data_IF_741607110490
#
_entry.id   IF_741607110490
#
_cell.length_a   1.000
_cell.length_b   1.000
_cell.length_c   1.000
_cell.angle_alpha   90.00
_cell.angle_beta   90.00
_cell.angle_gamma   90.00
#
_symmetry.space_group_name_H-M   'P 1'
#
loop_
_entity.id
_entity.type
_entity.pdbx_description
1 polymer ?
#
# COMPACT_ATOMS: atom_id res chain seq x y z
N UNK A 1 -6.29 -11.35 -5.23
CA UNK A 1 -6.78 -10.95 -4.18
C UNK A 1 -6.84 -9.40 -4.26
N UNK A 2 -7.83 -8.72 -4.46
CA UNK A 2 -7.97 -6.97 -4.93
C UNK A 2 -7.33 -6.99 -4.12
N UNK A 3 -6.47 -5.40 -4.18
CA UNK A 3 -5.42 -4.78 -2.95
C UNK A 3 -6.62 -3.79 -2.34
N UNK A 4 -7.58 -3.29 -3.02
CA UNK A 4 -8.32 -2.28 -2.32
C UNK A 4 -8.65 -2.57 -0.87
N UNK A 5 -9.05 -3.05 -0.15
CA UNK A 5 -8.69 -3.42 1.20
C UNK A 5 -7.85 -3.69 1.93
N UNK A 6 -7.31 -2.87 1.39
CA UNK A 6 -5.60 -2.86 2.02
C UNK A 6 -5.94 -1.71 2.73
N UNK A 7 -6.57 -0.39 2.10
CA UNK A 7 -6.92 1.06 2.34
C UNK A 7 -8.10 1.24 2.84
N UNK A 8 -8.45 0.01 3.40
CA UNK A 8 -9.71 -0.03 4.69
C UNK A 8 -9.49 0.60 5.67
N UNK A 9 -10.27 1.81 6.26
CA UNK A 9 -9.67 2.20 7.78
C UNK A 9 -9.64 0.98 8.64
N UNK A 10 -9.13 1.09 9.38
CA UNK A 10 -8.68 0.23 11.01
C UNK A 10 -8.72 -1.16 10.53
N UNK A 11 -8.86 -1.36 9.11
CA UNK A 11 -8.20 -3.33 8.64
C UNK A 11 -6.76 -3.31 9.14
N UNK A 12 -7.11 -4.56 10.48
CA UNK A 12 -6.25 -4.92 11.33
C UNK A 12 -5.34 -6.27 9.91
N UNK A 13 -4.08 -6.40 9.22
CA UNK A 13 -3.64 -6.80 8.33
C UNK A 13 -3.44 -8.52 9.24
N UNK A 14 -4.51 -9.70 8.73
CA UNK A 14 -4.32 -10.47 9.20
C UNK A 14 -3.42 -11.39 8.41
N UNK A 15 -2.47 -12.63 8.37
CA UNK A 15 -1.85 -13.41 7.85
C UNK A 15 -1.58 -14.98 8.84
N UNK A 16 -2.06 -15.81 8.33
CA UNK A 16 -1.41 -17.24 8.97
C UNK A 16 -0.82 -17.79 7.66
N UNK A 17 0.64 -17.91 8.03
CA UNK A 17 1.67 -18.66 7.53
C UNK A 17 2.19 -20.29 7.56
N UNK A 18 1.76 -21.26 7.00
CA UNK A 18 1.59 -22.13 7.10
C UNK A 18 2.99 -23.18 6.36
N UNK A 19 3.04 -24.06 7.17
CA UNK A 19 4.14 -25.05 6.56
C UNK A 19 4.27 -26.62 7.40
N UNK A 20 4.20 -27.41 6.41
CA UNK A 20 4.35 -28.88 6.84
C UNK A 20 6.13 -29.24 6.74
N UNK A 21 6.38 -30.28 8.20
CA UNK A 21 7.94 -30.65 8.40
C UNK A 21 7.76 -32.25 8.39
N UNK A 22 8.61 -32.89 8.29
CA UNK A 22 9.02 -34.16 8.65
C UNK A 22 10.43 -34.67 9.26
N UNK A 23 10.38 -33.96 10.56
CA UNK A 23 11.64 -33.57 11.08
C UNK A 23 12.38 -35.37 11.47
N UNK A 24 13.72 -35.26 11.02
CA UNK A 24 14.24 -36.53 11.39
C UNK A 24 15.06 -36.50 13.16
N UNK A 25 15.36 -34.84 13.46
CA UNK A 25 15.53 -35.04 14.86
C UNK A 25 15.38 -33.60 15.03
N UNK A 26 14.89 -33.61 16.56
CA UNK A 26 14.79 -32.81 17.20
C UNK A 26 15.18 -31.24 17.26
N UNK A 27 14.37 -30.25 16.83
CA UNK A 27 15.30 -29.18 16.67
C UNK A 27 14.75 -27.64 17.05
N UNK A 28 15.41 -26.29 17.42
CA UNK A 28 14.63 -25.20 17.75
C UNK A 28 14.92 -24.32 16.56
N UNK A 29 13.64 -23.48 16.64
CA UNK A 29 13.65 -22.36 15.91
C UNK A 29 12.77 -21.12 16.96
N UNK A 30 13.29 -20.22 16.06
CA UNK A 30 12.33 -18.73 16.15
C UNK A 30 11.97 -17.77 15.50
N UNK A 31 10.62 -17.70 15.47
CA UNK A 31 9.46 -16.61 14.78
C UNK A 31 9.44 -15.27 15.44
N UNK A 32 10.15 -14.16 14.62
CA UNK A 32 10.12 -13.36 14.76
C UNK A 32 9.30 -11.96 14.20
N UNK A 33 8.32 -11.17 14.52
CA UNK A 33 7.61 -10.83 14.12
C UNK A 33 7.33 -9.60 14.88
N UNK A 34 7.13 -8.33 14.03
CA UNK A 34 6.07 -7.50 15.14
C UNK A 34 4.63 -7.69 15.22
N UNK A 35 3.52 -7.06 15.47
CA UNK A 35 2.20 -7.17 15.91
C UNK A 35 1.68 -8.17 16.83
N UNK A 36 0.88 -8.54 16.62
CA UNK A 36 0.07 -9.14 17.81
C UNK A 36 -0.11 -10.76 17.18
N UNK A 37 0.06 -12.00 17.56
CA UNK A 37 0.13 -13.27 16.70
C UNK A 37 0.85 -14.39 18.09
N UNK A 38 0.30 -15.54 17.42
CA UNK A 38 1.32 -16.61 17.87
C UNK A 38 1.55 -17.28 16.98
N UNK A 39 2.46 -18.82 17.18
CA UNK A 39 2.84 -20.19 16.88
C UNK A 39 2.24 -21.13 17.16
N UNK A 40 1.41 -21.51 16.02
CA UNK A 40 1.01 -22.84 16.95
C UNK A 40 1.64 -23.88 16.26
N UNK A 41 2.34 -25.38 16.96
CA UNK A 41 3.18 -26.01 16.49
C UNK A 41 2.44 -27.19 16.82
N UNK A 42 1.78 -28.59 15.91
CA UNK A 42 0.78 -29.36 16.07
C UNK A 42 -0.62 -29.54 17.48
N UNK A 43 -1.25 -28.03 17.34
CA UNK A 43 -2.27 -27.58 18.03
C UNK A 43 -1.76 -26.82 19.65
N UNK A 44 0.13 -26.99 19.49
CA UNK A 44 0.26 -26.06 20.58
C UNK A 44 0.66 -24.85 20.61
N UNK A 45 0.49 -23.72 21.29
CA UNK A 45 0.47 -22.25 20.61
C UNK A 45 1.57 -21.76 21.49
N UNK A 46 2.69 -21.36 21.15
CA UNK A 46 3.82 -20.48 21.55
C UNK A 46 3.82 -18.46 20.97
N UNK A 47 4.22 -17.77 21.84
CA UNK A 47 4.57 -16.62 21.70
C UNK A 47 5.26 -16.60 20.54
N UNK A 48 5.11 -15.65 20.26
CA UNK A 48 6.55 -14.46 18.83
C UNK A 48 7.39 -14.46 19.61
N UNK A 49 8.76 -14.27 18.78
CA UNK A 49 10.13 -13.66 19.48
C UNK A 49 10.47 -14.79 20.03
N UNK A 50 9.92 -15.77 20.51
CA UNK A 50 10.49 -17.06 21.66
C UNK A 50 11.25 -17.98 21.13
N UNK A 51 12.26 -18.74 21.46
CA UNK A 51 12.44 -19.57 20.98
C UNK A 51 11.31 -21.08 21.15
N UNK A 52 11.65 -21.88 20.74
CA UNK A 52 10.41 -23.33 20.55
C UNK A 52 11.50 -24.27 20.12
N UNK A 53 11.11 -25.08 21.14
CA UNK A 53 11.70 -26.82 20.43
C UNK A 53 10.45 -27.66 19.91
N UNK A 54 11.33 -27.99 19.04
CA UNK A 54 9.89 -29.26 18.27
C UNK A 54 10.86 -30.60 18.41
N UNK A 55 10.07 -31.95 18.92
CA UNK A 55 10.56 -33.15 18.62
C UNK A 55 11.05 -33.33 17.10
N UNK A 56 11.32 -34.93 16.64
CA UNK A 56 11.56 -35.41 15.60
C UNK A 56 9.94 -36.13 15.54
N UNK A 57 9.81 -35.93 13.92
CA UNK A 57 8.23 -36.34 14.04
C UNK A 57 7.64 -35.36 12.39
N UNK A 58 6.21 -35.52 12.21
CA UNK A 58 5.35 -34.92 11.56
C UNK A 58 5.23 -33.72 12.30
N UNK A 59 5.40 -32.47 11.75
CA UNK A 59 5.37 -31.07 12.59
C UNK A 59 4.44 -30.32 11.53
N UNK A 60 3.31 -29.84 11.79
CA UNK A 60 2.69 -28.71 11.12
C UNK A 60 2.85 -27.55 12.11
N UNK A 61 3.13 -26.23 10.89
CA UNK A 61 3.44 -25.08 11.88
C UNK A 61 2.71 -24.52 10.84
N UNK A 62 2.04 -23.09 12.10
CA UNK A 62 1.20 -21.77 11.51
C UNK A 62 1.54 -20.97 12.58
N UNK A 63 1.67 -19.42 11.33
CA UNK A 63 1.90 -18.58 12.11
C UNK A 63 0.92 -17.43 12.04
N UNK A 64 -0.33 -16.90 12.94
CA UNK A 64 -0.69 -15.99 12.96
C UNK A 64 -0.38 -15.06 13.50
N UNK A 65 0.22 -14.03 12.07
CA UNK A 65 0.05 -13.12 12.65
C UNK A 65 -0.30 -11.46 11.95
N UNK A 66 -0.95 -10.40 13.37
CA UNK A 66 -1.64 -9.28 12.63
C UNK A 66 -0.81 -8.19 13.22
N UNK A 67 -0.50 -7.03 12.01
CA UNK A 67 -0.30 -5.95 11.65
C UNK A 67 -1.18 -4.82 11.66
N UNK A 68 -0.98 -3.60 12.05
CA UNK A 68 -2.33 -2.17 11.93
C UNK A 68 -1.04 -1.24 11.60
N UNK A 69 0.23 -1.33 11.47
CA UNK A 69 1.41 -0.26 11.04
C UNK A 69 1.76 -0.56 9.94
N UNK A 70 1.78 -2.25 9.56
CA UNK A 70 2.60 -2.94 8.38
C UNK A 70 1.92 -3.76 7.81
N UNK A 71 2.86 -4.58 7.15
CA UNK A 71 2.27 -5.72 6.48
C UNK A 71 3.05 -6.70 7.26
N UNK A 72 1.97 -8.00 7.72
CA UNK A 72 2.23 -9.38 8.46
C UNK A 72 3.54 -9.55 7.91
N UNK A 73 4.57 -10.13 8.36
CA UNK A 73 5.89 -10.62 7.73
C UNK A 73 6.23 -11.27 9.05
N UNK A 74 7.00 -12.13 8.66
CA UNK A 74 7.50 -13.19 9.62
C UNK A 74 9.24 -13.37 9.29
N UNK A 75 9.90 -13.71 10.08
CA UNK A 75 11.49 -13.87 9.42
C UNK A 75 11.90 -14.92 10.85
N UNK A 76 12.24 -16.49 10.04
CA UNK A 76 12.41 -17.71 11.38
C UNK A 76 13.57 -17.72 10.96
N UNK A 77 14.35 -18.27 12.25
CA UNK A 77 15.92 -18.36 12.62
C UNK A 77 15.95 -20.03 13.34
N UNK A 78 16.39 -20.56 12.04
CA UNK A 78 16.58 -22.07 12.98
C UNK A 78 17.26 -23.23 11.73
N UNK A 79 17.93 -24.15 11.92
CA UNK A 79 18.81 -25.00 11.24
C UNK A 79 17.89 -25.37 10.20
N UNK A 80 17.10 -26.47 10.66
CA UNK A 80 16.23 -26.88 10.01
C UNK A 80 14.77 -26.08 9.74
N UNK A 81 14.36 -25.73 10.61
CA UNK A 81 12.69 -24.78 10.49
C UNK A 81 13.40 -23.07 9.96
N UNK A 82 13.48 -22.83 8.89
CA UNK A 82 13.55 -21.77 8.47
C UNK A 82 13.27 -20.60 7.79
N UNK A 83 13.32 -19.43 7.29
CA UNK A 83 12.31 -18.77 6.12
C UNK A 83 12.99 -19.12 4.88
N UNK A 84 12.58 -19.32 4.08
CA UNK A 84 12.19 -20.09 2.87
C UNK A 84 11.04 -20.59 1.65
N UNK A 85 11.73 -20.60 0.67
CA UNK A 85 10.41 -20.95 -0.33
C UNK A 85 9.07 -21.92 -0.01
N UNK A 86 9.22 -22.35 1.10
CA UNK A 86 8.52 -23.79 1.60
C UNK A 86 6.69 -23.01 1.98
N UNK A 87 7.09 -21.76 2.41
CA UNK A 87 5.87 -21.33 3.16
C UNK A 87 4.66 -20.83 2.36
N UNK A 88 3.47 -21.25 3.03
CA UNK A 88 2.53 -20.68 2.23
C UNK A 88 1.62 -19.85 3.25
N UNK A 89 1.08 -18.44 2.94
CA UNK A 89 0.47 -17.47 3.26
C UNK A 89 -0.96 -17.64 3.28
N UNK A 90 -1.78 -17.31 4.21
CA UNK A 90 -2.81 -17.14 3.94
C UNK A 90 -4.27 -16.21 4.65
N UNK A 91 -4.55 -15.18 3.92
CA UNK A 91 -5.69 -14.09 4.49
C UNK A 91 -7.16 -14.63 4.85
N UNK A 92 -7.15 -16.51 4.86
CA UNK A 92 -8.16 -17.14 5.51
C UNK A 92 -9.08 -17.46 4.58
N UNK A 93 -9.46 -16.63 3.35
CA UNK A 93 -10.31 -16.98 2.53
C UNK A 93 -9.07 -17.43 1.21
N UNK A 94 -7.86 -17.26 1.07
CA UNK A 94 -7.38 -17.93 -0.59
C UNK A 94 -5.93 -17.80 0.92
N UNK A 95 -5.57 -19.43 -0.10
CA UNK A 95 -3.88 -19.77 0.55
C UNK A 95 -2.83 -19.67 -0.77
N UNK A 96 -1.84 -19.13 -0.39
CA UNK A 96 -1.18 -18.81 -1.91
C UNK A 96 0.48 -19.15 -1.20
N UNK A 97 1.93 -19.35 -2.14
CA UNK A 97 3.00 -19.43 -1.91
C UNK A 97 3.53 -18.25 -0.86
N UNK A 98 3.98 -18.39 0.13
CA UNK A 98 4.38 -16.95 0.53
C UNK A 98 5.56 -16.54 -0.66
N UNK A 99 5.25 -14.97 -0.10
CA UNK A 99 5.89 -13.99 -1.15
C UNK A 99 7.38 -13.89 0.17
N UNK A 100 8.16 -13.89 -0.67
CA UNK A 100 9.48 -13.00 0.29
C UNK A 100 10.07 -11.76 0.30
N UNK A 101 10.44 -11.02 1.36
CA UNK A 101 10.83 -9.41 0.87
C UNK A 101 12.32 -9.49 0.75
N UNK A 102 12.61 -9.17 -0.78
CA UNK A 102 13.99 -9.35 -1.04
C UNK A 102 15.55 -8.80 -0.13
N UNK A 103 14.99 -7.38 0.19
CA UNK A 103 15.56 -7.12 1.25
C UNK A 103 16.08 -7.98 2.64
N UNK A 104 15.51 -8.84 2.89
CA UNK A 104 15.86 -10.02 4.02
C UNK A 104 16.31 -10.36 4.14
N UNK A 105 18.09 -10.36 4.38
CA UNK A 105 18.75 -11.11 3.72
C UNK A 105 19.96 -11.45 5.24
N UNK A 106 19.52 -10.78 6.52
CA UNK A 106 20.10 -10.62 7.94
C UNK A 106 18.38 -11.35 8.63
N UNK A 107 19.34 -11.61 9.51
CA UNK A 107 18.02 -12.36 10.69
C UNK A 107 17.88 -11.23 11.71
N UNK A 108 18.94 -10.32 11.77
CA UNK A 108 18.78 -9.36 12.59
C UNK A 108 17.90 -7.81 12.23
N UNK A 109 17.50 -8.01 10.92
CA UNK A 109 17.11 -7.03 10.20
C UNK A 109 15.53 -7.36 10.85
N UNK A 110 14.91 -5.92 11.13
CA UNK A 110 13.51 -6.21 11.86
C UNK A 110 12.54 -6.79 10.45
N UNK A 111 11.62 -7.67 10.96
CA UNK A 111 10.92 -8.54 9.78
C UNK A 111 9.93 -7.71 9.26
N UNK A 112 9.43 -6.00 10.03
CA UNK A 112 8.91 -5.51 9.62
C UNK A 112 9.41 -4.26 8.89
N UNK A 113 10.40 -3.95 8.08
CA UNK A 113 11.10 -2.91 7.05
C UNK A 113 10.30 -1.50 6.76
N UNK A 114 8.87 -2.27 6.46
CA UNK A 114 7.71 -1.28 5.87
C UNK A 114 6.63 -1.55 7.14
N UNK A 115 7.24 -0.09 7.34
CA UNK A 115 6.50 0.42 8.93
C UNK A 115 5.62 1.62 8.49
N UNK A 116 4.54 2.27 8.63
CA UNK A 116 4.17 3.86 8.75
C UNK A 116 4.98 4.48 9.97
N UNK A 117 5.11 5.53 9.49
CA UNK A 117 5.19 6.70 10.35
C UNK A 117 4.10 7.52 10.56
N UNK A 118 4.11 8.55 11.96
CA UNK A 118 3.08 9.13 11.56
C UNK A 118 4.00 10.73 11.97
N UNK A 119 3.22 11.69 11.28
CA UNK A 119 4.11 13.80 11.63
C UNK A 119 3.32 13.87 12.22
N UNK A 120 3.14 14.82 12.80
CA UNK A 120 2.37 15.81 13.66
C UNK A 120 2.36 16.99 13.33
N UNK A 121 1.17 17.43 12.34
CA UNK A 121 1.27 18.57 11.19
C UNK A 121 0.32 19.72 12.13
N UNK A 122 0.65 20.84 12.14
CA UNK A 122 -0.35 21.69 12.98
C UNK A 122 -0.79 22.82 11.49
N UNK A 123 -1.95 23.36 11.69
CA UNK A 123 -2.48 24.01 10.62
C UNK A 123 -1.82 25.07 10.83
N UNK A 124 -1.48 25.82 9.52
CA UNK A 124 -0.26 26.77 9.28
C UNK A 124 -1.26 28.10 9.25
N UNK A 125 -2.54 27.92 9.21
CA UNK A 125 -3.28 28.93 8.89
C UNK A 125 -4.83 28.54 10.09
N UNK A 126 -5.76 29.37 10.62
CA UNK A 126 -7.10 29.10 11.18
C UNK A 126 -7.55 30.47 11.42
N UNK A 127 -8.60 30.54 10.29
CA UNK A 127 -9.51 31.62 10.31
C UNK A 127 -10.90 31.59 10.28
N UNK A 128 -11.41 32.46 11.00
CA UNK A 128 -13.25 32.69 11.06
C UNK A 128 -13.56 32.63 9.67
N UNK A 129 -14.85 32.20 9.26
CA UNK A 129 -14.98 31.99 7.73
C UNK A 129 -16.50 32.58 8.24
N UNK A 130 -17.04 32.59 7.52
CA UNK A 130 -18.80 32.34 7.16
C UNK A 130 -19.13 30.85 7.72
N UNK A 131 -20.31 31.00 8.55
CA UNK A 131 -20.72 29.39 9.03
C UNK A 131 -19.68 28.82 9.91
N UNK A 132 -18.45 29.34 10.32
CA UNK A 132 -17.30 28.26 11.18
C UNK A 132 -15.93 28.63 11.41
N UNK A 133 -15.01 28.11 11.57
CA UNK A 133 -13.91 27.95 11.41
C UNK A 133 -13.08 26.77 9.99
N UNK A 134 -12.23 27.67 9.73
CA UNK A 134 -11.76 27.50 8.49
C UNK A 134 -9.82 26.47 8.87
N UNK A 135 -9.44 25.58 9.11
CA UNK A 135 -8.38 24.99 9.13
C UNK A 135 -7.79 24.78 7.82
N UNK A 136 -6.44 25.23 7.76
CA UNK A 136 -5.71 25.40 6.30
C UNK A 136 -3.52 24.56 6.88
N UNK A 137 -3.76 23.51 6.68
CA UNK A 137 -2.44 22.17 7.25
C UNK A 137 -1.33 22.67 6.10
N UNK A 138 -1.65 23.94 5.08
CA UNK A 138 -0.73 24.32 4.36
C UNK A 138 0.22 23.91 3.35
N UNK A 139 0.08 22.02 3.10
CA UNK A 139 -0.14 21.20 2.12
C UNK A 139 -1.02 19.91 1.99
N UNK A 140 -0.72 18.97 1.44
CA UNK A 140 -1.92 17.76 1.55
C UNK A 140 -1.36 16.89 2.86
N UNK A 141 -2.48 16.56 3.36
CA UNK A 141 -2.34 15.50 4.22
C UNK A 141 -3.26 14.17 3.82
N UNK A 142 -2.07 12.81 3.93
CA UNK A 142 -2.79 11.57 4.01
C UNK A 142 -2.79 10.87 5.46
N UNK A 143 -4.11 11.41 6.50
CA UNK A 143 -3.92 10.53 8.22
C UNK A 143 -4.90 11.14 8.51
N UNK A 144 -5.36 11.21 10.34
CA UNK A 144 -6.24 11.67 10.49
C UNK A 144 -5.85 13.26 11.35
N UNK A 145 -7.45 13.20 12.14
CA UNK A 145 -7.06 14.60 12.96
C UNK A 145 -7.30 14.17 14.64
N UNK A 146 -6.13 14.61 14.66
CA UNK A 146 -6.94 14.83 16.48
C UNK A 146 -7.74 15.94 17.00
N UNK A 147 -8.68 15.80 17.69
CA UNK A 147 -9.39 17.09 18.09
C UNK A 147 -9.52 17.29 19.51
N UNK A 148 -9.62 18.67 20.22
CA UNK A 148 -9.51 19.04 21.36
C UNK A 148 -11.04 19.95 21.42
N UNK A 149 -12.02 19.81 22.07
CA UNK A 149 -13.17 20.47 21.83
C UNK A 149 -14.03 19.96 23.19
N UNK A 150 -14.70 21.27 23.57
CA UNK A 150 -15.74 20.96 24.52
C UNK A 150 -17.35 20.22 24.37
N UNK A 151 -17.27 19.87 23.14
CA UNK A 151 -18.74 19.64 22.68
C UNK A 151 -18.40 18.44 21.09
N UNK A 152 -19.40 17.81 20.88
CA UNK A 152 -19.23 17.14 19.92
C UNK A 152 -19.12 18.29 18.59
N UNK A 153 -18.85 17.99 17.47
CA UNK A 153 -18.67 18.74 16.59
C UNK A 153 -18.51 18.08 15.43
N UNK A 154 -18.77 19.12 13.89
CA UNK A 154 -18.66 18.42 12.35
C UNK A 154 -17.53 18.78 12.06
N UNK A 155 -16.61 17.93 11.44
CA UNK A 155 -15.48 18.08 10.30
C UNK A 155 -16.13 17.47 9.03
N UNK A 156 -15.81 18.54 7.86
CA UNK A 156 -15.84 18.64 6.66
C UNK A 156 -14.64 18.83 6.12
N UNK A 157 -13.99 17.90 5.25
CA UNK A 157 -12.18 17.58 4.38
C UNK A 157 -12.17 18.19 3.18
N UNK A 158 -11.60 18.86 2.79
CA UNK A 158 -11.53 19.35 1.51
C UNK A 158 -10.13 19.24 1.04
N UNK A 159 -10.08 19.21 -0.70
CA UNK A 159 -7.95 19.56 -1.33
C UNK A 159 -8.25 21.40 -1.60
N UNK A 160 -9.64 21.49 -1.35
CA UNK A 160 -9.57 23.17 -1.86
C UNK A 160 -10.15 23.91 -0.40
N UNK A 161 -10.24 25.16 -0.19
CA UNK A 161 -11.30 25.96 0.79
C UNK A 161 -12.48 25.52 0.15
N UNK A 162 -12.63 25.96 -0.94
CA UNK A 162 -13.86 25.83 -1.59
C UNK A 162 -14.86 24.61 -0.97
N UNK A 163 -14.14 23.46 -1.54
CA UNK A 163 -14.54 21.81 -1.13
C UNK A 163 -14.84 21.79 0.71
N UNK A 164 -13.94 21.96 1.02
CA UNK A 164 -13.79 21.71 2.70
C UNK A 164 -15.08 22.66 3.19
N UNK A 165 -15.93 23.70 2.83
CA UNK A 165 -16.51 24.41 3.21
C UNK A 165 -18.23 24.57 2.78
N UNK A 166 -18.22 23.53 1.89
CA UNK A 166 -19.79 23.13 1.22
C UNK A 166 -19.52 22.03 1.81
N UNK A 167 -20.86 22.27 3.01
CA UNK A 167 -20.70 21.13 4.50
C UNK A 167 -21.79 19.99 3.51
N UNK A 168 -22.66 20.17 2.48
CA UNK A 168 -23.29 19.07 1.89
C UNK A 168 -22.52 18.31 0.56
N UNK A 169 -21.43 18.91 0.13
CA UNK A 169 -20.76 18.59 -0.94
C UNK A 169 -18.99 17.99 -0.67
N UNK A 170 -18.80 18.27 0.39
CA UNK A 170 -17.09 18.42 0.78
C UNK A 170 -16.64 16.88 0.40
N UNK A 171 -15.87 16.62 0.57
CA UNK A 171 -14.93 15.40 -0.06
C UNK A 171 -15.74 14.23 0.66
N UNK A 172 -15.62 14.87 2.00
CA UNK A 172 -15.79 13.71 3.47
C UNK A 172 -16.35 14.31 5.03
N UNK A 173 -17.21 14.20 5.61
CA UNK A 173 -17.96 14.69 6.43
C UNK A 173 -18.01 13.89 8.04
N UNK A 174 -17.82 13.80 8.82
CA UNK A 174 -17.73 12.90 10.12
C UNK A 174 -18.41 13.99 11.17
N UNK A 175 -19.56 13.67 11.52
CA UNK A 175 -20.21 14.50 12.31
C UNK A 175 -20.07 13.79 13.60
N UNK A 176 -20.38 14.25 14.79
CA UNK A 176 -20.21 14.23 16.57
C UNK A 176 -18.95 13.93 16.94
N UNK A 177 -17.89 14.18 16.10
CA UNK A 177 -16.33 14.13 16.62
C UNK A 177 -16.28 15.27 18.03
N UNK A 178 -15.75 13.87 19.15
CA UNK A 178 -15.24 14.69 20.34
C UNK A 178 -13.80 14.13 20.59
N UNK A 179 -13.39 14.82 21.72
CA UNK A 179 -11.86 14.41 21.69
C UNK A 179 -11.40 12.99 22.01
N UNK A 180 -12.33 12.05 22.19
CA UNK A 180 -12.38 10.97 22.19
C UNK A 180 -12.68 9.47 20.89
N UNK A 181 -12.76 10.52 20.00
CA UNK A 181 -13.05 9.85 18.86
C UNK A 181 -12.56 9.21 17.47
N UNK A 182 -12.12 8.23 17.66
CA UNK A 182 -11.27 7.78 16.22
C UNK A 182 -11.76 8.46 14.78
N UNK A 183 -10.93 9.17 14.79
CA UNK A 183 -11.50 10.30 13.11
C UNK A 183 -10.57 9.50 12.23
N UNK A 184 -11.49 9.30 11.01
CA UNK A 184 -10.60 8.02 9.97
C UNK A 184 -9.69 8.55 9.29
N UNK A 185 -8.46 8.04 8.77
CA UNK A 185 -7.77 8.75 7.76
C UNK A 185 -8.37 8.79 6.73
N UNK A 186 -7.93 10.52 6.22
CA UNK A 186 -8.45 10.76 4.73
C UNK A 186 -7.55 12.00 4.47
N UNK A 187 -7.55 11.99 3.20
CA UNK A 187 -6.77 13.24 2.24
C UNK A 187 -7.24 14.39 2.66
N UNK A 188 -6.67 15.41 2.99
CA UNK A 188 -7.04 16.38 3.00
C UNK A 188 -5.98 17.99 3.13
N UNK A 189 -6.02 18.69 2.75
CA UNK A 189 -5.33 20.34 3.16
C UNK A 189 -6.44 21.25 4.35
N UNK A 190 -7.45 21.32 4.12
CA UNK A 190 -8.45 21.53 4.49
C UNK A 190 -9.19 21.05 5.49
N UNK A 191 -9.41 21.70 6.65
CA UNK A 191 -10.98 21.11 7.55
C UNK A 191 -11.19 22.29 7.74
N UNK A 192 -12.61 22.37 7.60
CA UNK A 192 -13.85 23.21 7.85
C UNK A 192 -14.77 22.66 9.08
N UNK A 193 -15.15 23.42 9.89
CA UNK A 193 -16.12 23.21 11.51
C UNK A 193 -16.90 24.09 11.67
N UNK A 194 -18.05 23.61 10.45
CA UNK A 194 -19.15 24.10 11.01
C UNK A 194 -19.61 25.16 12.52
N UNK A 195 -19.94 26.05 12.67
CA UNK A 195 -21.03 26.35 13.60
C UNK A 195 -19.97 26.41 15.18
N UNK A 196 -18.99 26.42 14.73
CA UNK A 196 -17.69 26.73 15.62
C UNK A 196 -16.82 28.23 15.72
N UNK A 197 -16.99 28.80 16.94
CA UNK A 197 -15.89 29.44 16.90
C UNK A 197 -14.37 29.53 16.92
N UNK A 198 -13.01 30.96 16.54
CA UNK A 198 -12.07 30.38 16.94
C UNK A 198 -11.86 30.51 18.04
N UNK A 199 -11.32 29.66 18.20
CA UNK A 199 -10.56 28.46 19.91
C UNK A 199 -11.47 28.16 20.04
N UNK A 200 -12.47 27.39 20.16
CA UNK A 200 -13.24 26.41 20.83
C UNK A 200 -13.14 25.06 20.05
N UNK A 201 -12.14 24.87 19.11
CA UNK A 201 -10.86 23.51 19.17
C UNK A 201 -9.71 24.15 18.49
N UNK A 202 -9.45 22.75 18.93
CA UNK A 202 -7.79 22.61 18.25
C UNK A 202 -7.80 21.56 17.79
N UNK A 203 -7.17 21.69 16.38
CA UNK A 203 -6.73 20.67 15.48
C UNK A 203 -5.74 19.89 15.17
N UNK A 204 -5.21 19.02 15.24
CA UNK A 204 -3.96 18.38 14.96
C UNK A 204 -4.18 17.37 13.63
N UNK A 205 -3.16 17.87 12.30
CA UNK A 205 -3.21 16.25 11.78
C UNK A 205 -2.15 15.13 12.02
N UNK A 206 -2.51 14.57 11.94
CA UNK A 206 -1.48 13.06 12.08
C UNK A 206 -1.02 12.34 10.46
N UNK A 207 -0.31 12.68 10.12
CA UNK A 207 0.49 12.15 8.43
C UNK A 207 0.91 10.92 8.41
N UNK A 208 0.26 10.00 8.18
CA UNK A 208 0.60 9.08 7.89
C UNK A 208 1.49 8.52 6.93
N UNK A 209 2.65 7.94 6.85
CA UNK A 209 3.40 7.86 5.43
C UNK A 209 4.35 6.54 5.77
N UNK A 210 4.98 6.40 4.74
CA UNK A 210 5.97 5.27 4.65
C UNK A 210 7.26 6.13 4.23
N UNK A 211 8.19 6.02 4.88
CA UNK A 211 9.72 7.03 5.13
C UNK A 211 10.25 6.27 2.88
N UNK A 212 10.59 7.35 2.56
CA UNK A 212 11.37 7.03 1.67
C UNK A 212 12.56 7.41 1.79
N UNK A 213 13.76 6.50 1.08
CA UNK A 213 15.14 6.63 1.48
C UNK A 213 15.64 7.63 -0.35
N UNK A 214 16.70 8.43 0.02
CA UNK A 214 17.47 9.07 -1.15
C UNK A 214 15.93 9.58 -2.56
N UNK A 215 15.81 10.87 -1.68
CA UNK A 215 14.81 11.15 -2.75
C UNK A 215 15.98 12.51 -3.52
N UNK A 216 15.75 12.71 -4.62
CA UNK A 216 16.38 13.28 -5.76
C UNK A 216 16.39 14.73 -5.38
N UNK A 217 16.68 15.40 -6.15
CA UNK A 217 17.00 17.38 -5.54
C UNK A 217 16.84 17.79 -7.11
N UNK A 218 16.00 18.75 -7.41
CA UNK A 218 16.09 19.40 -8.61
C UNK A 218 16.28 21.09 -8.40
N UNK A 219 16.55 21.76 -8.99
CA UNK A 219 17.19 23.02 -8.73
C UNK A 219 17.53 23.89 -9.74
N UNK A 220 16.52 25.23 -10.27
CA UNK A 220 16.71 25.80 -11.08
C UNK A 220 16.57 27.43 -10.90
N UNK A 221 16.98 28.42 -12.14
CA UNK A 221 16.81 29.66 -12.09
C UNK A 221 15.17 29.98 -11.96
N UNK A 222 14.99 29.09 -12.75
CA UNK A 222 13.14 29.11 -12.87
C UNK A 222 12.49 28.91 -11.78
N UNK A 223 11.74 29.63 -10.91
CA UNK A 223 11.40 29.44 -10.20
C UNK A 223 9.85 28.91 -10.03
N UNK A 224 9.30 28.92 -11.46
CA UNK A 224 7.71 27.92 -11.76
C UNK A 224 8.25 26.34 -12.06
N UNK A 225 9.37 26.50 -12.67
CA UNK A 225 10.38 24.75 -12.89
C UNK A 225 10.02 24.28 -11.71
N UNK A 226 11.13 25.15 -10.44
CA UNK A 226 11.06 24.65 -9.09
C UNK A 226 9.61 23.96 -8.65
N UNK A 227 8.68 24.94 -8.40
CA UNK A 227 7.44 24.67 -8.06
C UNK A 227 6.80 23.68 -8.57
N UNK A 228 7.00 22.99 -9.47
CA UNK A 228 6.78 22.10 -10.43
C UNK A 228 6.92 20.69 -10.10
N UNK A 229 8.12 20.49 -9.81
CA UNK A 229 9.13 19.70 -9.46
C UNK A 229 8.66 19.34 -7.76
N UNK A 230 8.65 20.13 -7.02
CA UNK A 230 8.38 20.06 -6.13
C UNK A 230 6.40 19.47 -5.86
N UNK A 231 5.76 20.03 -6.64
CA UNK A 231 4.61 19.47 -6.34
C UNK A 231 4.46 18.01 -6.65
N UNK A 232 5.23 18.13 -8.07
CA UNK A 232 4.70 16.87 -8.48
C UNK A 232 5.93 15.58 -7.78
N UNK A 233 6.94 15.93 -7.27
CA UNK A 233 7.74 14.87 -6.19
C UNK A 233 6.86 14.73 -5.34
N UNK A 234 5.93 15.54 -4.53
CA UNK A 234 5.13 15.53 -3.35
C UNK A 234 3.87 14.57 -3.53
N UNK A 235 3.19 14.87 -4.90
CA UNK A 235 2.44 14.15 -5.18
C UNK A 235 2.46 12.64 -5.29
N UNK A 236 3.65 12.30 -5.88
CA UNK A 236 4.16 10.92 -5.84
C UNK A 236 4.34 9.94 -4.77
N UNK A 237 5.26 10.79 -3.95
CA UNK A 237 5.08 10.41 -2.10
C UNK A 237 3.84 10.80 -1.77
N UNK A 238 3.24 11.34 -1.65
CA UNK A 238 1.63 11.13 -1.17
C UNK A 238 0.75 9.92 -2.04
N UNK A 239 0.97 9.43 -3.17
CA UNK A 239 0.74 7.86 -3.80
C UNK A 239 1.72 7.23 -3.57
N UNK A 240 2.05 7.02 -2.71
CA UNK A 240 3.17 5.84 -2.32
C UNK A 240 3.08 5.31 -1.29
N UNK A 241 2.41 4.15 -0.89
CA UNK A 241 2.45 3.65 0.15
C UNK A 241 2.65 2.58 0.40
N UNK A 242 2.14 1.37 0.62
CA UNK A 242 3.13 -0.15 0.54
C UNK A 242 2.40 -0.06 -1.31
N UNK A 243 2.11 0.16 -1.68
CA UNK A 243 1.78 0.82 -3.92
C UNK A 243 2.20 1.46 -4.26
N UNK A 244 2.04 1.85 -5.20
CA UNK A 244 1.66 2.79 -6.15
C UNK A 244 0.02 3.17 -6.04
N UNK A 245 -0.45 3.84 -5.92
CA UNK A 245 -2.05 4.36 -5.71
C UNK A 245 -2.25 5.41 -7.23
N UNK A 246 -3.19 5.72 -7.25
CA UNK A 246 -3.85 6.54 -8.08
C UNK A 246 -4.15 7.82 -7.64
N UNK A 247 -4.35 7.79 -6.59
CA UNK A 247 -4.80 8.84 -5.87
C UNK A 247 -5.18 8.60 -4.28
N UNK A 248 -4.71 9.49 -3.46
CA UNK A 248 -5.29 9.23 -1.53
C UNK A 248 -6.17 9.77 -1.58
N UNK A 249 -7.17 10.85 -2.18
CA UNK A 249 -8.82 10.76 -1.88
C UNK A 249 -9.94 9.87 -2.55
N UNK A 250 -9.54 9.49 -3.66
CA UNK A 250 -10.80 8.61 -4.35
C UNK A 250 -9.93 7.16 -4.35
N UNK A 251 -10.97 6.45 -4.60
CA UNK A 251 -10.19 4.90 -5.48
C UNK A 251 -9.69 4.47 -4.75
N UNK A 252 -8.34 5.42 -4.56
CA UNK A 252 -7.07 4.25 -3.68
C UNK A 252 -6.54 3.58 -3.84
N UNK A 253 -6.25 2.92 -5.34
CA UNK A 253 -6.28 1.55 -5.61
C UNK A 253 -5.34 1.68 -6.48
N UNK A 254 -4.82 0.11 -6.87
CA UNK A 254 -3.84 -0.03 -7.73
C UNK A 254 -4.27 -0.36 -9.10
N UNK A 255 -4.08 0.55 -9.79
CA UNK A 255 -4.64 0.79 -11.22
C UNK A 255 -3.12 0.84 -12.06
N UNK A 256 -3.26 -0.33 -13.21
CA UNK A 256 -1.69 -0.19 -13.82
C UNK A 256 -1.20 0.33 -14.58
N UNK A 257 -2.00 1.38 -14.68
CA UNK A 257 -1.52 2.69 -15.39
C UNK A 257 -0.91 3.31 -14.92
N UNK A 258 -1.88 3.54 -13.61
CA UNK A 258 -1.00 5.14 -12.98
C UNK A 258 0.24 4.21 -12.63
N UNK A 259 -0.13 2.76 -12.07
CA UNK A 259 1.06 2.17 -11.29
C UNK A 259 2.85 2.59 -12.52
N UNK A 260 2.26 2.18 -13.89
CA UNK A 260 3.45 2.37 -14.84
C UNK A 260 4.25 3.79 -14.76
N UNK A 261 3.18 4.77 -14.89
CA UNK A 261 3.45 6.00 -14.72
C UNK A 261 4.35 6.37 -13.37
N UNK A 262 3.76 5.95 -12.13
CA UNK A 262 4.59 6.52 -10.78
C UNK A 262 5.69 5.36 -11.00
N UNK A 263 6.11 3.92 -11.50
CA UNK A 263 7.18 3.38 -11.49
C UNK A 263 8.09 4.17 -12.10
N UNK A 264 7.60 4.70 -13.40
CA UNK A 264 8.66 5.45 -14.38
C UNK A 264 9.35 6.85 -13.75
N UNK A 265 8.26 7.55 -13.25
CA UNK A 265 8.81 8.98 -12.12
C UNK A 265 9.44 8.27 -11.07
N UNK A 266 9.32 7.34 -10.01
CA UNK A 266 9.87 6.69 -9.01
C UNK A 266 11.45 6.68 -9.28
N UNK A 267 11.99 5.79 -10.53
CA UNK A 267 13.06 5.57 -11.43
C UNK A 267 13.95 6.94 -11.17
N UNK A 268 13.30 8.45 -11.46
CA UNK A 268 14.46 9.92 -11.25
C UNK A 268 13.71 10.14 -10.03
N UNK A 269 12.94 9.79 -8.70
CA UNK A 269 12.69 10.79 -7.42
C UNK A 269 13.43 10.32 -6.84
N UNK A 270 12.58 8.87 -5.96
CA UNK A 270 12.81 8.11 -5.04
C UNK A 270 13.65 7.10 -5.29
N UNK A 271 14.10 6.48 -5.74
CA UNK A 271 14.70 5.28 -6.22
C UNK A 271 14.29 3.85 -5.53
N UNK A 272 13.18 4.36 -5.46
CA UNK A 272 12.37 2.88 -4.26
C UNK A 272 11.89 1.88 -5.47
N UNK A 273 12.65 0.67 -4.95
CA UNK A 273 12.88 -0.54 -5.93
C UNK A 273 11.84 -1.40 -5.22
N UNK A 274 11.43 -1.28 -3.78
CA UNK A 274 10.76 -2.27 -3.34
C UNK A 274 8.97 -2.10 -3.41
N UNK A 275 8.93 -0.69 -3.67
CA UNK A 275 7.42 -0.08 -3.56
C UNK A 275 7.01 -0.26 -5.07
N UNK A 276 7.90 -0.84 -6.10
CA UNK A 276 7.91 -1.18 -7.26
C UNK A 276 7.51 -2.61 -7.39
N UNK A 277 8.33 -2.91 -6.99
CA UNK A 277 8.36 -4.85 -7.31
C UNK A 277 7.18 -4.96 -5.97
N UNK A 278 6.57 -5.22 -4.90
CA UNK A 278 5.65 -4.59 -4.56
C UNK A 278 4.42 -4.81 -5.30
N UNK A 279 4.03 -3.42 -5.92
CA UNK A 279 3.16 -2.90 -7.12
C UNK A 279 3.40 -4.12 -8.10
N UNK A 280 3.87 -4.79 -9.00
CA UNK A 280 4.35 -5.12 -9.79
C UNK A 280 3.83 -6.48 -9.79
N UNK A 281 4.24 -7.32 -8.65
CA UNK A 281 3.49 -8.40 -7.92
C UNK A 281 2.15 -8.54 -7.45
N UNK A 282 1.94 -7.26 -6.89
CA UNK A 282 0.21 -7.20 -6.36
C UNK A 282 -0.68 -7.20 -7.71
N UNK A 283 -0.16 -6.10 -8.91
CA UNK A 283 -0.80 -6.44 -10.10
C UNK A 283 -1.09 -7.36 -10.73
N UNK A 284 -0.24 -8.40 -11.07
CA UNK A 284 -0.45 -9.54 -11.74
C UNK A 284 -0.86 -10.31 -10.88
N UNK A 285 -0.92 -10.75 -9.34
CA UNK A 285 -1.53 -11.69 -9.02
C UNK A 285 -1.71 -12.57 -8.95
N UNK A 286 -2.56 -13.72 -9.16
CA UNK A 286 -2.38 -14.96 -9.03
C UNK A 286 -2.32 -15.72 -10.72
N UNK A 287 -1.80 -16.94 -10.63
CA UNK A 287 -1.80 -17.78 -12.11
C UNK A 287 -2.99 -17.69 -12.31
N UNK A 288 -3.00 -18.82 -13.69
CA UNK A 288 -3.97 -18.93 -14.51
C UNK A 288 -5.25 -17.53 -14.80
N UNK A 289 -4.52 -16.93 -14.92
CA UNK A 289 -4.77 -15.17 -15.48
C UNK A 289 -6.39 -15.79 -16.47
N UNK A 290 -7.35 -14.80 -16.14
CA UNK A 290 -8.78 -15.36 -16.55
C UNK A 290 -8.97 -13.74 -16.81
N UNK A 291 -8.70 -12.66 -16.88
CA UNK A 291 -9.08 -11.12 -17.29
C UNK A 291 -7.97 -10.58 -17.27
N UNK A 292 -7.70 -9.23 -18.07
CA UNK A 292 -7.09 -8.17 -18.00
C UNK A 292 -7.02 -7.48 -17.30
N UNK A 293 -5.75 -7.06 -16.77
CA UNK A 293 -5.62 -6.34 -15.21
C UNK A 293 -6.48 -5.01 -14.98
N UNK A 294 -7.21 -4.76 -14.17
CA UNK A 294 -7.67 -3.73 -14.06
C UNK A 294 -9.21 -3.96 -14.90
N UNK A 295 -9.23 -5.15 -15.58
CA UNK A 295 -9.80 -5.59 -16.48
C UNK A 295 -9.60 -4.66 -17.86
N UNK A 296 -9.04 -3.86 -18.16
CA UNK A 296 -8.23 -2.77 -19.24
C UNK A 296 -7.25 -3.73 -19.87
N UNK A 297 -7.25 -3.69 -21.08
CA UNK A 297 -6.72 -4.57 -21.93
C UNK A 297 -5.17 -3.82 -21.71
N UNK A 298 -5.16 -2.31 -22.11
CA UNK A 298 -4.06 -1.95 -22.38
C UNK A 298 -3.14 -1.97 -21.03
N UNK A 299 -3.53 -1.95 -19.60
CA UNK A 299 -3.08 -2.12 -18.41
C UNK A 299 -2.50 -3.39 -18.64
N UNK A 300 -2.79 -4.60 -18.85
CA UNK A 300 -2.09 -5.46 -18.83
C UNK A 300 -0.68 -5.01 -19.33
N UNK A 301 -0.53 -4.54 -20.87
CA UNK A 301 0.69 -4.46 -22.10
C UNK A 301 1.37 -3.55 -20.94
N UNK A 302 0.78 -2.23 -20.37
CA UNK A 302 1.67 -1.55 -19.75
C UNK A 302 2.37 -2.00 -18.10
N UNK A 303 1.77 -3.30 -17.73
CA UNK A 303 2.39 -3.92 -16.79
C UNK A 303 3.87 -4.77 -17.30
N UNK A 304 3.47 -4.99 -18.15
CA UNK A 304 4.99 -6.18 -19.19
C UNK A 304 5.72 -4.99 -19.83
N UNK A 305 5.48 -3.71 -20.02
CA UNK A 305 6.27 -2.57 -19.79
C UNK A 305 6.89 -2.05 -18.90
N UNK A 306 6.58 -1.90 -18.05
CA UNK A 306 7.18 -1.81 -16.67
C UNK A 306 7.86 -2.85 -15.99
N UNK A 307 7.38 -3.96 -16.20
CA UNK A 307 8.61 -4.91 -15.77
C UNK A 307 9.72 -4.84 -16.57
N UNK A 308 9.80 -4.54 -18.04
CA UNK A 308 10.89 -4.86 -18.45
C UNK A 308 11.63 -3.35 -17.61
N UNK A 309 11.05 -2.16 -17.92
CA UNK A 309 11.42 -0.92 -17.86
C UNK A 309 12.09 -0.78 -16.00
N UNK A 310 11.45 -1.81 -14.92
CA UNK A 310 12.36 -2.15 -13.91
C UNK A 310 13.68 -2.20 -13.87
N UNK A 311 13.47 -3.62 -14.70
CA UNK A 311 14.52 -4.48 -15.09
C UNK A 311 16.04 -3.71 -15.96
N UNK A 312 15.77 -2.83 -16.60
CA UNK A 312 16.43 -1.93 -17.36
C UNK A 312 16.72 -0.89 -16.62
N UNK A 313 16.39 -0.36 -15.83
CA UNK A 313 16.92 0.58 -14.68
C UNK A 313 17.42 -0.07 -13.32
N UNK A 314 17.42 -1.29 -13.09
CA UNK A 314 17.80 -1.52 -11.82
C UNK A 314 18.88 -2.99 -11.92
N UNK A 315 18.83 -3.53 -13.29
CA UNK A 315 19.06 -4.94 -13.69
C UNK A 315 19.23 -6.37 -12.41
N UNK A 316 18.23 -5.77 -11.71
CA UNK A 316 17.82 -6.62 -10.85
C UNK A 316 17.37 -8.21 -11.45
N UNK A 317 18.51 -9.20 -11.90
CA UNK A 317 18.09 -10.62 -12.05
C UNK A 317 17.50 -11.70 -11.13
N UNK A 318 17.26 -11.17 -9.62
CA UNK A 318 16.56 -12.02 -8.87
C UNK A 318 14.90 -11.81 -9.24
N UNK A 319 15.06 -10.39 -8.77
CA UNK A 319 13.45 -10.31 -9.24
C UNK A 319 12.67 -10.87 -10.55
N UNK A 320 13.70 -10.27 -11.42
CA UNK A 320 13.53 -11.10 -12.61
C UNK A 320 13.05 -12.20 -12.86
N UNK A 321 13.90 -13.24 -12.30
CA UNK A 321 13.68 -14.54 -12.10
C UNK A 321 12.24 -14.98 -11.40
N UNK A 322 11.70 -14.49 -10.35
CA UNK A 322 10.69 -14.37 -9.79
C UNK A 322 9.30 -13.85 -10.45
N UNK A 323 9.57 -12.83 -11.20
CA UNK A 323 7.95 -12.31 -12.41
C UNK A 323 8.18 -12.78 -13.19
N UNK A 324 9.40 -13.37 -14.11
CA UNK A 324 9.81 -13.48 -14.82
C UNK A 324 8.09 -15.16 -15.78
N UNK A 325 8.36 -16.26 -14.76
CA UNK A 325 7.36 -16.87 -15.28
C UNK A 325 5.96 -16.16 -15.05
N UNK A 326 5.34 -15.25 -14.42
CA UNK A 326 3.89 -14.03 -14.31
C UNK A 326 4.26 -13.42 -16.01
N UNK A 327 4.84 -13.07 -16.13
CA UNK A 327 5.47 -11.94 -17.59
C UNK A 327 5.08 -13.01 -18.71
N UNK A 328 5.94 -14.67 -18.58
CA UNK A 328 5.46 -15.32 -19.64
C UNK A 328 3.72 -15.46 -20.02
N UNK A 329 3.32 -16.14 -18.93
CA UNK A 329 1.71 -16.08 -19.19
C UNK A 329 1.49 -15.00 -19.12
N UNK A 330 1.30 -13.50 -19.35
CA UNK A 330 0.48 -12.68 -19.21
C UNK A 330 0.74 -12.80 -21.26
N UNK A 331 2.10 -12.51 -21.43
CA UNK A 331 2.50 -12.51 -22.85
C UNK A 331 1.59 -13.82 -23.57
N UNK A 332 1.64 -14.83 -23.25
CA UNK A 332 0.96 -15.96 -23.72
C UNK A 332 -0.55 -15.58 -24.03
N UNK A 333 -1.25 -14.65 -22.80
CA UNK A 333 -2.64 -14.55 -22.85
C UNK A 333 -2.84 -13.44 -23.76
N UNK A 334 -1.68 -12.66 -24.01
CA UNK A 334 -2.02 -11.70 -25.18
C UNK A 334 -2.22 -12.58 -26.64
N UNK A 335 -1.46 -13.08 -26.89
CA UNK A 335 -0.93 -13.93 -27.81
C UNK A 335 -2.29 -14.67 -28.24
N UNK A 336 -2.74 -15.31 -27.39
CA UNK A 336 -4.40 -15.94 -27.15
C UNK A 336 -5.61 -15.29 -27.57
N UNK A 337 -5.47 -13.80 -27.51
CA UNK A 337 -6.40 -12.75 -27.73
C UNK A 337 -6.03 -12.01 -29.03
N UNK A 338 -4.85 -12.24 -29.61
CA UNK A 338 -4.67 -11.32 -30.96
C UNK A 338 -5.47 -12.22 -32.20
N UNK A 339 -5.88 -10.85 -32.77
CA UNK A 339 -7.10 -11.47 -33.84
C UNK A 339 -5.99 -11.79 -35.57
N UNK A 340 -6.24 -12.31 -36.65
CA UNK A 340 -5.12 -12.65 -37.98
C UNK A 340 -4.60 -11.14 -38.41
N UNK A 341 -5.11 -10.35 -37.59
CA UNK A 341 -4.49 -8.63 -38.09
C UNK A 341 -3.65 -8.63 -37.11
N UNK A 342 -2.80 -9.45 -36.02
CA UNK A 342 -1.91 -8.68 -34.86
C UNK A 342 -2.16 -8.21 -34.16
N UNK A 343 -3.79 -7.27 -33.95
CA UNK A 343 -4.37 -6.89 -33.01
C UNK A 343 -4.94 -7.51 -31.60
N UNK A 344 -4.96 -7.29 -30.72
CA UNK A 344 -5.66 -8.03 -29.33
C UNK A 344 -6.65 -7.09 -29.58
N UNK A 345 -8.30 -7.37 -29.08
CA UNK A 345 -8.94 -7.67 -28.87
C UNK A 345 -9.80 -8.12 -27.14
N UNK A 346 -10.77 -6.76 -26.85
CA UNK A 346 -11.08 -7.07 -25.55
C UNK A 346 -12.49 -7.90 -25.57
N UNK A 347 -13.04 -8.62 -25.17
CA UNK A 347 -13.66 -10.04 -24.88
C UNK A 347 -15.31 -9.54 -24.07
N UNK A 348 -15.61 -10.16 -24.68
CA UNK A 348 -17.54 -9.72 -24.26
C UNK A 348 -17.03 -8.89 -22.66
N UNK A 349 -16.48 -9.55 -21.67
CA UNK A 349 -16.51 -9.13 -20.11
C UNK A 349 -15.53 -8.40 -19.60
N UNK A 350 -14.58 -7.84 -20.75
CA UNK A 350 -13.34 -7.65 -20.42
C UNK A 350 -14.37 -5.20 -20.60
N UNK A 351 -13.63 -4.63 -19.79
CA UNK A 351 -13.58 -3.55 -20.13
C UNK A 351 -12.95 -2.95 -21.15
N UNK A 352 -13.71 -2.69 -22.55
CA UNK A 352 -13.24 -2.34 -23.64
C UNK A 352 -13.04 -1.08 -24.30
N UNK A 353 -11.87 -0.44 -23.26
CA UNK A 353 -11.79 0.94 -23.71
C UNK A 353 -9.90 1.23 -23.52
N UNK A 354 -9.84 2.00 -24.22
CA UNK A 354 -8.15 2.36 -24.38
C UNK A 354 -8.21 3.79 -23.21
N UNK A 355 -7.73 3.10 -22.02
CA UNK A 355 -7.88 4.54 -21.30
C UNK A 355 -9.03 5.20 -21.20
N UNK A 356 -9.21 6.44 -21.14
CA UNK A 356 -10.27 7.47 -20.25
C UNK A 356 -10.42 8.17 -21.37
N UNK A 357 -10.74 8.04 -22.63
CA UNK A 357 -10.81 8.74 -24.02
C UNK A 357 -12.16 8.90 -24.44
N UNK A 358 -12.39 10.13 -24.78
CA UNK A 358 -14.14 9.99 -25.79
C UNK A 358 -13.98 9.64 -27.24
N UNK A 359 -12.81 8.74 -27.70
CA UNK A 359 -12.80 8.38 -28.23
C UNK A 359 -13.37 6.75 -28.42
N UNK A 360 -13.81 6.08 -27.35
CA UNK A 360 -14.21 4.90 -26.55
C UNK A 360 -15.89 4.78 -26.71
N UNK A 361 -16.39 5.43 -27.41
CA UNK A 361 -17.95 5.52 -27.30
C UNK A 361 -18.27 4.86 -28.30
#
# INVERSE_FOLDING_TARGET
GWPAYWYIDDCNRNVNFKRHYDLKESTQFTVLAKGTGYVDVNGTKYRLNHAINCDAGATDIQVFVGNVQGLPTIYIVGEIIKSDSGWLASNFVTTLPAGHHILYTDRNQDPNVIEYRTEKVVAKAQQAVDGGVLYDFGRAVNGTVTVKTNGPVTLCYGESETEARDVEMCYYKQSDVTATTKVRKRAFRYVFVPHCQLGDIELTAMHEYIPKNNPSSFTSDNKLINQIWNVATETLNLCSDLFFIDGIKRDRWIWAGDAYQANFINQYSFFNEDIDKRTLLALRGQDDIKQHMNTIVDYSMLWVIGVLNHYQMTGDREFLKIIYPKLESMVQYFIQQTNEHGFIYGRKNDWIFVDWSEMDK
#
